data_IF_192859445064
#
_entry.id   IF_192859445064
#
_cell.length_a   1.000
_cell.length_b   1.000
_cell.length_c   1.000
_cell.angle_alpha   90.00
_cell.angle_beta   90.00
_cell.angle_gamma   90.00
#
_symmetry.space_group_name_H-M   'P 1'
#
loop_
_entity.id
_entity.type
_entity.pdbx_description
1 polymer ?
#
# COMPACT_ATOMS: atom_id res chain seq x y z
N UNK A 1 6.85 -4.54 3.13
CA UNK A 1 7.64 -4.02 3.58
C UNK A 1 8.26 -2.71 3.20
N UNK A 2 8.27 -1.63 3.56
CA UNK A 2 8.40 -0.20 2.14
C UNK A 2 9.77 0.10 2.65
N UNK A 3 10.55 -0.06 3.95
CA UNK A 3 11.46 0.51 4.27
C UNK A 3 12.49 -1.14 4.92
N UNK A 4 13.44 -1.94 4.88
CA UNK A 4 14.22 -1.95 6.15
C UNK A 4 15.45 -1.23 6.67
N UNK A 5 15.69 -2.47 7.45
CA UNK A 5 17.46 -1.83 8.56
C UNK A 5 18.46 -1.37 7.83
N UNK A 6 19.03 -0.18 7.88
CA UNK A 6 20.05 -0.17 6.94
C UNK A 6 21.81 0.50 7.83
N UNK A 7 22.01 -0.67 7.91
CA UNK A 7 23.26 -1.17 9.23
C UNK A 7 24.26 0.39 9.20
N UNK A 8 24.81 0.86 7.80
CA UNK A 8 25.66 1.48 7.14
C UNK A 8 24.97 2.97 7.27
N UNK A 9 23.96 3.24 7.46
CA UNK A 9 23.31 4.65 7.33
C UNK A 9 23.56 5.23 8.88
N UNK A 10 24.16 6.27 8.46
CA UNK A 10 24.73 7.06 9.77
C UNK A 10 24.32 7.97 10.02
N UNK A 11 22.82 8.49 9.17
CA UNK A 11 21.93 9.25 8.96
C UNK A 11 20.97 9.61 10.24
N UNK A 12 21.12 9.69 11.41
CA UNK A 12 20.70 9.40 12.87
C UNK A 12 19.92 10.72 13.36
N UNK A 13 19.99 11.97 12.54
CA UNK A 13 19.82 13.39 12.87
C UNK A 13 18.92 13.81 11.73
N UNK A 14 18.71 13.41 10.58
CA UNK A 14 17.81 14.13 9.56
C UNK A 14 16.47 13.42 9.44
N UNK A 15 16.71 11.83 9.48
CA UNK A 15 15.61 10.71 9.77
C UNK A 15 15.03 11.03 8.03
N UNK A 16 13.38 11.24 7.90
CA UNK A 16 12.45 11.20 6.75
C UNK A 16 11.63 12.52 6.98
N UNK A 17 12.26 14.12 6.11
CA UNK A 17 11.98 14.91 6.01
C UNK A 17 10.86 14.73 4.37
N UNK A 18 9.33 14.70 4.55
CA UNK A 18 8.67 14.60 3.33
C UNK A 18 9.07 13.64 2.35
N UNK A 19 9.25 12.21 2.70
CA UNK A 19 10.11 11.68 1.90
C UNK A 19 8.75 10.21 1.53
N UNK A 20 8.77 9.87 0.35
CA UNK A 20 8.11 9.91 -0.41
C UNK A 20 8.07 8.22 -0.79
N UNK A 21 7.53 7.67 0.37
CA UNK A 21 8.04 5.99 0.18
C UNK A 21 6.47 5.39 -0.70
N UNK A 22 6.96 4.25 -1.61
CA UNK A 22 5.76 4.28 -2.97
C UNK A 22 6.03 2.61 -2.58
N UNK A 23 4.98 1.94 -2.91
CA UNK A 23 4.79 0.40 -3.18
C UNK A 23 3.60 -0.41 -4.35
N UNK A 24 3.77 -1.29 -5.15
CA UNK A 24 3.34 -1.08 -6.05
C UNK A 24 2.52 -2.45 -5.42
N UNK A 25 2.98 -3.07 -4.36
CA UNK A 25 2.57 -4.34 -3.71
C UNK A 25 0.82 -5.11 -3.52
N UNK A 26 -0.12 -4.07 -2.96
CA UNK A 26 -1.25 -3.86 -3.46
C UNK A 26 -2.35 -3.36 -4.41
N UNK A 27 -0.99 -3.65 -6.05
CA UNK A 27 -1.46 -3.30 -7.05
C UNK A 27 -2.81 -4.04 -7.56
N UNK A 28 -4.20 -3.50 -8.10
CA UNK A 28 -5.69 -3.86 -8.49
C UNK A 28 -6.37 -4.35 -6.72
N UNK A 29 -6.37 -4.33 -5.32
CA UNK A 29 -6.86 -4.24 -4.75
C UNK A 29 -7.72 -3.16 -4.61
N UNK A 30 -8.70 -3.71 -3.81
CA UNK A 30 -9.78 -1.66 -3.68
C UNK A 30 -9.02 -1.27 -2.32
N UNK A 31 -8.72 -0.01 -2.60
CA UNK A 31 -8.21 0.78 -1.73
C UNK A 31 -8.95 1.09 -0.43
N UNK A 32 -10.16 1.09 0.06
CA UNK A 32 -11.56 0.74 0.34
C UNK A 32 -11.04 0.25 2.14
N UNK A 33 -11.07 0.44 3.38
CA UNK A 33 -11.02 0.05 4.77
C UNK A 33 -9.61 0.59 5.46
N UNK A 34 -8.97 -0.26 6.61
CA UNK A 34 -8.11 0.52 7.46
C UNK A 34 -6.96 0.24 6.72
N UNK A 35 -6.21 1.30 6.91
CA UNK A 35 -4.99 1.21 6.44
C UNK A 35 -3.83 1.35 7.51
N UNK A 36 -3.29 0.94 7.55
CA UNK A 36 -2.02 0.90 9.15
C UNK A 36 -0.62 1.24 8.60
N UNK A 37 -0.22 2.02 9.30
CA UNK A 37 1.47 2.54 9.63
C UNK A 37 2.08 1.56 10.48
N UNK A 38 3.03 0.88 10.55
CA UNK A 38 3.62 0.57 11.53
C UNK A 38 5.66 0.84 11.55
N UNK A 39 5.59 1.27 13.12
CA UNK A 39 7.38 1.96 12.46
C UNK A 39 7.80 1.28 13.59
N UNK A 40 9.24 1.12 13.83
CA UNK A 40 9.92 0.41 14.76
C UNK A 40 11.08 0.56 14.51
N UNK A 41 11.78 0.98 16.10
CA UNK A 41 12.85 1.31 16.29
C UNK A 41 14.03 -0.31 16.04
N UNK A 42 14.82 -0.79 15.23
CA UNK A 42 15.03 -2.16 15.12
C UNK A 42 16.51 -2.14 15.44
N UNK A 43 16.81 -2.23 17.19
CA UNK A 43 18.16 -2.04 17.83
C UNK A 43 18.01 -2.61 18.86
N UNK A 44 19.06 -3.34 19.27
CA UNK A 44 19.13 -3.81 20.79
C UNK A 44 19.45 -2.69 21.86
N UNK A 45 19.84 -1.54 21.32
CA UNK A 45 20.35 0.04 21.80
C UNK A 45 18.55 1.02 22.25
N UNK A 46 18.37 1.24 22.96
CA UNK A 46 17.08 1.80 23.08
C UNK A 46 17.54 3.78 22.04
N UNK A 47 16.20 3.32 21.04
CA UNK A 47 16.30 4.89 20.09
C UNK A 47 15.33 5.56 20.32
N UNK A 48 14.99 6.22 20.11
CA UNK A 48 13.79 7.85 20.35
C UNK A 48 13.44 8.23 18.79
N UNK A 49 12.31 8.98 19.11
CA UNK A 49 12.28 9.39 17.84
C UNK A 49 10.50 9.59 17.56
N UNK A 50 10.31 10.84 16.84
CA UNK A 50 8.62 10.62 16.91
C UNK A 50 8.13 10.87 15.39
N UNK A 51 6.80 10.55 15.09
CA UNK A 51 6.73 10.81 14.14
C UNK A 51 5.45 12.38 13.85
N UNK A 52 6.01 13.55 13.21
CA UNK A 52 5.45 14.51 12.97
C UNK A 52 3.74 14.32 11.98
N UNK A 53 4.30 14.03 10.99
CA UNK A 53 3.55 13.60 10.18
C UNK A 53 3.81 12.18 9.05
N UNK A 54 2.35 12.14 8.71
CA UNK A 54 2.55 11.12 7.91
C UNK A 54 1.56 11.19 6.92
N UNK A 55 0.93 10.63 5.44
CA UNK A 55 0.40 10.80 4.45
C UNK A 55 0.23 9.60 3.64
N UNK A 56 -1.03 9.22 3.30
CA UNK A 56 -1.09 7.82 2.37
C UNK A 56 -1.79 8.52 1.44
N UNK A 57 -1.12 8.28 0.15
CA UNK A 57 -1.75 8.49 -0.83
C UNK A 57 -2.11 7.66 -1.95
N UNK A 58 -3.15 7.41 -2.33
CA UNK A 58 -3.75 6.19 -2.98
C UNK A 58 -4.15 6.53 -4.64
N UNK A 59 -3.02 6.16 -5.29
CA UNK A 59 -3.19 6.12 -7.16
C UNK A 59 -3.93 5.44 -7.42
N UNK A 60 -4.84 5.20 -8.30
CA UNK A 60 -5.72 4.32 -9.25
C UNK A 60 -6.72 4.85 -10.22
N UNK A 61 -7.43 4.06 -10.63
CA UNK A 61 -8.82 4.81 -11.42
C UNK A 61 -9.67 4.95 -10.48
N UNK A 62 -10.65 5.56 -10.88
CA UNK A 62 -12.09 5.63 -10.24
C UNK A 62 -13.03 4.67 -10.60
N UNK A 63 -12.56 3.79 -12.36
CA UNK A 63 -13.24 2.59 -12.47
C UNK A 63 -12.29 1.95 -12.87
N UNK A 64 -12.72 -0.21 -12.89
CA UNK A 64 -11.85 -0.62 -13.39
C UNK A 64 -11.56 -1.04 -14.90
N UNK A 65 -10.46 -0.94 -15.52
CA UNK A 65 -10.54 -0.57 -16.75
C UNK A 65 -10.50 -1.59 -17.41
N UNK A 66 -11.21 -2.78 -16.78
CA UNK A 66 -11.97 -3.99 -17.34
C UNK A 66 -13.79 -3.94 -17.18
N UNK A 67 -13.75 -3.27 -16.99
CA UNK A 67 -15.54 -2.96 -16.45
C UNK A 67 -16.48 -3.50 -17.74
N UNK A 68 -15.87 -2.75 -18.72
CA UNK A 68 -16.54 -2.87 -19.97
C UNK A 68 -16.61 -4.21 -20.79
N UNK A 69 -15.26 -4.65 -20.97
CA UNK A 69 -14.62 -5.90 -21.40
C UNK A 69 -15.71 -7.04 -21.71
N UNK A 70 -15.99 -7.70 -22.21
CA UNK A 70 -16.82 -8.91 -21.96
C UNK A 70 -16.61 -10.02 -21.79
N UNK A 71 -17.22 -10.54 -20.54
CA UNK A 71 -16.56 -12.29 -19.95
C UNK A 71 -16.98 -13.15 -20.80
N UNK A 72 -16.44 -13.96 -22.05
CA UNK A 72 -16.90 -14.97 -22.85
C UNK A 72 -17.03 -16.54 -21.76
N UNK A 73 -16.35 -16.37 -20.36
CA UNK A 73 -16.49 -18.04 -20.10
C UNK A 73 -16.50 -17.69 -18.53
N UNK A 74 -17.87 -17.72 -17.29
CA UNK A 74 -17.55 -17.96 -16.19
C UNK A 74 -16.29 -18.00 -15.71
N UNK A 75 -15.86 -19.43 -16.08
CA UNK A 75 -14.89 -19.71 -15.17
C UNK A 75 -13.29 -18.34 -15.52
N UNK A 76 -13.27 -17.96 -16.18
CA UNK A 76 -12.31 -17.05 -17.02
C UNK A 76 -11.79 -16.39 -15.95
N UNK A 77 -10.30 -16.01 -16.07
CA UNK A 77 -9.84 -15.20 -15.36
C UNK A 77 -10.44 -13.39 -14.93
N UNK A 78 -11.18 -13.33 -15.96
CA UNK A 78 -11.61 -12.21 -15.50
C UNK A 78 -13.00 -11.91 -15.23
N UNK A 79 -13.99 -12.73 -15.35
CA UNK A 79 -15.26 -13.06 -14.57
C UNK A 79 -14.81 -13.26 -12.80
N UNK A 80 -13.62 -14.06 -12.53
CA UNK A 80 -13.12 -13.85 -11.24
C UNK A 80 -13.08 -12.82 -10.82
N UNK A 81 -12.07 -12.06 -11.34
CA UNK A 81 -11.56 -10.91 -11.07
C UNK A 81 -12.68 -9.90 -10.20
N UNK A 82 -13.33 -9.86 -11.66
CA UNK A 82 -14.76 -8.67 -11.99
C UNK A 82 -15.78 -9.14 -10.66
N UNK A 83 -16.11 -10.48 -10.59
CA UNK A 83 -16.72 -10.85 -9.04
C UNK A 83 -16.34 -10.33 -7.85
N UNK A 84 -15.17 -10.73 -7.89
CA UNK A 84 -14.28 -10.68 -6.42
C UNK A 84 -14.27 -9.03 -6.01
N UNK A 85 -14.08 -8.22 -7.19
CA UNK A 85 -14.25 -5.92 -7.28
C UNK A 85 -16.00 -5.92 -6.85
N UNK A 86 -16.32 -6.52 -7.05
CA UNK A 86 -18.11 -6.00 -6.97
C UNK A 86 -18.25 -6.56 -5.53
N UNK A 87 -17.57 -8.03 -5.34
CA UNK A 87 -17.56 -7.90 -3.34
C UNK A 87 -16.80 -7.42 -2.88
N UNK A 88 -15.63 -6.74 -3.08
CA UNK A 88 -15.33 -6.17 -2.08
C UNK A 88 -15.59 -4.50 -2.15
N UNK A 89 -16.17 -3.81 -3.25
CA UNK A 89 -17.18 -2.52 -3.31
C UNK A 89 -18.51 -2.48 -2.43
N UNK A 90 -18.97 -3.56 -1.89
CA UNK A 90 -20.28 -3.35 -1.08
C UNK A 90 -20.11 -3.35 0.32
N UNK A 91 -19.08 -3.35 0.56
CA UNK A 91 -18.54 -3.36 2.22
C UNK A 91 -18.24 -1.98 2.69
#
# INVERSE_FOLDING_TARGET
MILNKRPNDDDQYDGFTKWPFMTTHTWGEGPRGRWTLEVRFDSQVPQTGYIREWTLMVHGTREPPYRDLPVEDDNSKLAIVKKAHEVGYKI
#
